data_IF_861830118643
#
_entry.id   IF_861830118643
#
_cell.length_a   1.000
_cell.length_b   1.000
_cell.length_c   1.000
_cell.angle_alpha   90.00
_cell.angle_beta   90.00
_cell.angle_gamma   90.00
#
_symmetry.space_group_name_H-M   'P 1'
#
loop_
_entity.id
_entity.type
_entity.pdbx_description
1 polymer ?
#
# COMPACT_ATOMS: atom_id res chain seq x y z
N UNK A 1 18.15 -29.29 7.98
CA UNK A 1 17.48 -27.64 8.36
C UNK A 1 17.13 -26.76 6.78
N UNK A 2 15.82 -27.79 6.73
CA UNK A 2 15.48 -27.01 5.08
C UNK A 2 15.33 -25.58 5.69
N UNK A 3 15.88 -25.12 4.40
CA UNK A 3 15.84 -23.69 3.98
C UNK A 3 14.11 -23.67 3.17
N UNK A 4 13.16 -23.07 3.87
CA UNK A 4 11.98 -22.56 3.89
C UNK A 4 12.01 -21.02 2.86
N UNK A 5 12.13 -21.63 2.11
CA UNK A 5 11.70 -20.51 0.87
C UNK A 5 10.59 -20.56 0.86
N UNK A 6 10.18 -19.57 2.16
CA UNK A 6 8.80 -18.97 2.10
C UNK A 6 8.81 -18.39 0.73
N UNK A 7 8.08 -17.99 -0.21
CA UNK A 7 7.37 -17.51 -1.23
C UNK A 7 6.86 -16.21 -0.58
N UNK A 8 7.90 -15.22 -0.70
CA UNK A 8 7.85 -13.32 0.14
C UNK A 8 6.49 -13.26 -0.21
N UNK A 9 5.39 -12.76 -0.41
CA UNK A 9 4.46 -12.06 -0.48
C UNK A 9 4.38 -10.81 -0.18
N UNK A 10 5.34 -10.54 -1.04
CA UNK A 10 5.82 -8.77 -1.14
C UNK A 10 5.27 -7.71 -2.06
N UNK A 11 5.31 -6.34 -0.94
CA UNK A 11 4.85 -5.27 -2.04
C UNK A 11 5.41 -4.77 -3.45
N UNK A 12 6.11 -5.73 -3.42
CA UNK A 12 6.62 -5.66 -4.85
C UNK A 12 5.35 -5.33 -6.22
N UNK A 13 4.51 -5.97 -5.89
CA UNK A 13 3.64 -6.22 -6.65
C UNK A 13 2.80 -4.67 -7.06
N UNK A 14 2.91 -3.61 -6.45
CA UNK A 14 2.72 -2.38 -5.80
C UNK A 14 3.23 -1.47 -7.07
N UNK A 15 4.38 -2.38 -7.27
CA UNK A 15 5.59 -1.80 -8.72
C UNK A 15 4.58 -1.95 -9.77
N UNK A 16 3.92 -2.41 -10.37
CA UNK A 16 3.40 -3.05 -11.04
C UNK A 16 2.10 -2.49 -11.71
N UNK A 17 1.46 -2.33 -10.80
CA UNK A 17 0.56 -1.15 -10.96
C UNK A 17 1.03 -0.02 -11.06
N UNK A 18 2.04 0.89 -10.90
CA UNK A 18 2.37 2.53 -11.83
C UNK A 18 2.54 2.01 -12.99
N UNK A 19 2.26 0.59 -13.83
CA UNK A 19 1.60 1.00 -15.20
C UNK A 19 0.54 0.89 -15.27
N UNK A 20 -0.22 0.86 -14.82
CA UNK A 20 -1.32 0.94 -15.27
C UNK A 20 -2.16 2.43 -14.79
N UNK A 21 -2.22 2.82 -16.04
CA UNK A 21 -2.71 4.50 -15.70
C UNK A 21 -3.82 4.59 -15.82
N UNK A 22 -4.48 3.72 -15.95
CA UNK A 22 -6.13 4.34 -15.77
C UNK A 22 -6.97 3.42 -14.54
N UNK A 23 -5.86 2.54 -13.63
CA UNK A 23 -6.09 2.15 -12.45
C UNK A 23 -7.02 2.82 -11.25
N UNK A 24 -8.52 2.28 -10.79
CA UNK A 24 -8.98 3.50 -9.94
C UNK A 24 -9.30 2.77 -8.92
N UNK A 25 -9.26 1.38 -8.83
CA UNK A 25 -9.36 0.85 -7.28
C UNK A 25 -8.09 -0.27 -7.15
N UNK A 26 -7.60 -0.50 -6.38
CA UNK A 26 -6.61 -1.76 -5.88
C UNK A 26 -7.22 -1.88 -4.66
N UNK A 27 -7.72 -3.61 -4.50
CA UNK A 27 -8.27 -4.19 -3.62
C UNK A 27 -6.76 -5.28 -2.98
N UNK A 28 -6.07 -5.27 -2.64
CA UNK A 28 -5.45 -6.57 -1.94
C UNK A 28 -5.86 -6.90 -0.42
N UNK A 29 -7.02 -6.77 -0.07
CA UNK A 29 -7.43 -6.94 1.26
C UNK A 29 -7.61 -8.39 1.33
N UNK A 30 -6.99 -9.59 2.74
CA UNK A 30 -7.58 -10.51 3.16
C UNK A 30 -6.34 -11.74 2.58
N UNK A 31 -5.23 -10.93 2.06
CA UNK A 31 -3.69 -11.80 1.71
C UNK A 31 -3.04 -12.12 2.97
N UNK A 32 -1.55 -12.36 2.79
CA UNK A 32 -0.53 -12.84 3.44
C UNK A 32 0.67 -11.97 3.11
N UNK A 33 0.46 -10.70 2.44
CA UNK A 33 1.47 -9.44 2.04
C UNK A 33 1.85 -9.27 3.33
N UNK A 34 3.37 -9.13 3.12
CA UNK A 34 4.27 -8.71 4.57
C UNK A 34 5.13 -7.85 3.93
N UNK A 35 6.10 -7.33 5.09
CA UNK A 35 6.87 -5.93 4.94
C UNK A 35 6.41 -4.60 4.71
N UNK A 36 7.26 -4.01 4.23
CA UNK A 36 7.05 -2.63 4.81
C UNK A 36 6.39 -1.67 3.63
N UNK A 37 5.45 -0.89 3.32
CA UNK A 37 5.04 -0.04 2.62
C UNK A 37 6.09 0.49 1.93
N UNK A 38 6.47 0.14 0.24
CA UNK A 38 7.56 0.86 -0.06
C UNK A 38 7.21 2.24 -0.42
N UNK A 39 8.58 3.11 -0.84
CA UNK A 39 8.36 4.59 -1.10
C UNK A 39 7.71 4.67 -2.21
N UNK A 40 7.95 3.69 -3.53
CA UNK A 40 7.20 3.80 -4.69
C UNK A 40 6.00 3.32 -5.00
N UNK A 41 5.47 3.03 -3.34
CA UNK A 41 3.66 3.62 -3.53
C UNK A 41 3.35 4.52 -3.91
N UNK A 42 3.96 6.14 -3.75
CA UNK A 42 3.67 7.25 -4.40
C UNK A 42 3.90 7.44 -6.16
N UNK A 43 4.23 6.15 -6.87
CA UNK A 43 4.39 6.29 -8.29
C UNK A 43 3.43 5.30 -8.73
N UNK A 44 2.13 5.12 -7.68
CA UNK A 44 0.78 4.27 -8.43
C UNK A 44 0.46 5.36 -9.20
N UNK A 45 -0.42 5.22 -9.97
CA UNK A 45 -1.91 6.07 -10.97
C UNK A 45 -2.26 7.13 -10.29
N UNK A 46 -2.27 8.43 -10.51
CA UNK A 46 -3.11 9.84 -9.84
C UNK A 46 -4.44 9.17 -9.80
N UNK A 47 -5.37 8.54 -11.40
CA UNK A 47 -6.57 8.00 -11.16
C UNK A 47 -6.99 7.16 -10.48
N UNK A 48 -6.15 6.47 -9.39
CA UNK A 48 -6.41 5.45 -8.24
C UNK A 48 -6.83 6.61 -7.01
N UNK A 49 -7.92 5.96 -6.66
CA UNK A 49 -8.69 6.76 -5.81
C UNK A 49 -9.61 5.85 -4.55
N UNK A 50 -9.69 4.42 -4.59
CA UNK A 50 -9.58 3.34 -3.42
C UNK A 50 -8.35 3.12 -3.38
N UNK A 51 -7.70 2.39 -2.24
CA UNK A 51 -6.27 1.54 -1.98
C UNK A 51 -6.89 1.12 -0.63
N UNK A 52 -7.15 -0.99 -1.14
CA UNK A 52 -7.69 -1.37 0.20
C UNK A 52 -6.47 -2.43 0.38
N UNK A 53 -6.01 -2.70 1.57
CA UNK A 53 -4.86 -3.44 1.96
C UNK A 53 -5.38 -4.18 3.29
N UNK A 54 -6.18 -3.83 3.69
CA UNK A 54 -6.58 -4.29 4.86
C UNK A 54 -6.71 -6.04 5.76
N UNK A 55 -6.49 -6.33 6.74
CA UNK A 55 -6.52 -7.63 6.82
C UNK A 55 -4.92 -8.62 6.26
N UNK A 56 -3.79 -8.09 5.94
CA UNK A 56 -2.34 -8.17 5.92
C UNK A 56 -1.47 -9.03 6.83
N UNK A 57 -0.31 -8.88 6.49
CA UNK A 57 1.05 -8.50 7.76
C UNK A 57 1.81 -7.29 7.80
N UNK A 58 1.23 -6.35 6.67
CA UNK A 58 2.46 -5.31 6.27
C UNK A 58 2.39 -4.33 8.38
N UNK A 59 3.48 -4.41 8.30
CA UNK A 59 4.09 -3.48 9.19
C UNK A 59 5.23 -2.15 8.87
N UNK A 60 5.60 -1.48 9.91
CA UNK A 60 6.31 -0.30 9.84
C UNK A 60 5.57 0.82 9.82
N UNK A 61 5.99 2.26 8.97
CA UNK A 61 4.93 3.23 9.01
C UNK A 61 3.95 3.54 7.35
N UNK A 62 3.95 4.40 7.56
CA UNK A 62 2.84 5.07 6.11
C UNK A 62 4.11 5.87 6.02
N UNK A 63 4.22 5.82 4.56
CA UNK A 63 5.46 6.47 3.92
C UNK A 63 4.69 7.93 3.17
N UNK A 64 5.41 9.02 3.98
CA UNK A 64 5.46 10.35 3.30
C UNK A 64 4.70 10.59 1.40
N UNK A 65 5.47 9.43 1.03
CA UNK A 65 5.03 9.24 -0.38
C UNK A 65 3.72 9.01 -1.41
N UNK A 66 2.66 7.97 -0.25
CA UNK A 66 1.41 7.95 -0.03
C UNK A 66 0.46 9.51 -0.54
N UNK A 67 1.17 10.73 -0.28
CA UNK A 67 0.54 12.05 -0.67
C UNK A 67 0.73 12.18 -2.04
N UNK A 68 1.48 11.24 -2.32
CA UNK A 68 1.44 11.83 -4.26
C UNK A 68 -0.10 11.40 -4.60
N UNK A 69 -0.31 10.29 -4.26
CA UNK A 69 -1.75 9.93 -4.86
C UNK A 69 -3.01 10.85 -4.42
N UNK A 70 -2.81 12.14 -5.13
CA UNK A 70 -3.43 13.40 -4.92
C UNK A 70 -5.21 13.11 -5.67
N UNK A 71 -5.61 11.92 -6.58
CA UNK A 71 -6.80 11.73 -5.93
C UNK A 71 -7.38 10.53 -4.93
N UNK A 72 -6.81 9.90 -4.78
CA UNK A 72 -6.65 8.91 -3.19
C UNK A 72 -7.81 9.18 -2.61
N UNK A 73 -9.34 8.69 -2.43
CA UNK A 73 -10.29 8.96 -1.56
C UNK A 73 -10.53 7.94 -0.32
N UNK A 74 -9.63 6.90 -0.72
CA UNK A 74 -10.31 5.92 0.39
C UNK A 74 -9.06 4.60 0.45
N UNK A 75 -8.37 5.19 1.85
CA UNK A 75 -7.80 4.39 2.11
C UNK A 75 -7.88 3.20 3.24
N UNK A 76 -7.61 1.71 3.05
CA UNK A 76 -8.27 1.21 4.40
C UNK A 76 -6.94 0.24 4.66
N UNK A 77 -6.06 0.85 5.73
CA UNK A 77 -5.41 0.21 6.24
C UNK A 77 -5.37 -1.34 7.74
N UNK A 78 -6.51 -1.26 7.97
CA UNK A 78 -7.12 -1.68 9.03
C UNK A 78 -6.70 -3.52 8.99
N UNK A 79 -6.66 -3.83 10.39
CA UNK A 79 -6.01 -5.50 10.43
C UNK A 79 -4.78 -5.51 9.71
N UNK A 80 -3.78 -4.84 10.06
CA UNK A 80 -2.37 -4.60 9.49
C UNK A 80 -1.25 -4.67 11.20
N UNK A 81 -0.25 -4.65 10.90
CA UNK A 81 1.00 -4.25 12.11
C UNK A 81 1.59 -2.82 11.80
N UNK A 82 0.70 -2.03 11.12
CA UNK A 82 1.22 -0.74 10.62
C UNK A 82 1.65 -0.04 11.99
N UNK A 83 2.18 1.33 12.45
CA UNK A 83 2.60 1.48 13.48
C UNK A 83 3.53 2.86 13.27
N UNK A 84 2.93 3.75 14.46
CA UNK A 84 3.87 5.53 14.07
C UNK A 84 2.80 6.02 13.82
N UNK A 85 3.15 7.85 13.52
CA UNK A 85 2.43 8.51 13.27
C UNK A 85 1.60 8.37 11.91
N UNK A 86 0.25 9.01 11.47
CA UNK A 86 -0.30 9.11 9.90
C UNK A 86 0.22 10.32 9.81
N UNK A 87 1.58 10.38 8.80
CA UNK A 87 1.73 11.71 7.97
C UNK A 87 0.96 12.34 7.73
N UNK A 88 1.48 14.05 7.67
CA UNK A 88 0.87 15.04 7.59
C UNK A 88 0.24 15.07 6.34
N UNK A 89 -0.70 15.48 6.00
CA UNK A 89 -0.98 15.79 4.39
C UNK A 89 -1.45 14.64 4.42
N UNK A 90 -1.88 13.21 4.30
CA UNK A 90 -2.61 12.27 3.85
C UNK A 90 -3.99 12.42 4.20
N UNK A 91 -4.08 13.35 5.09
CA UNK A 91 -5.61 13.57 5.43
C UNK A 91 -6.12 14.77 4.75
N UNK A 92 -5.68 15.00 3.75
CA UNK A 92 -5.72 16.59 3.05
C UNK A 92 -5.77 16.29 1.70
N UNK A 93 -5.89 14.87 1.44
CA UNK A 93 -6.54 14.14 0.21
C UNK A 93 -7.97 14.88 -0.38
N UNK A 94 -8.16 15.74 -0.87
CA UNK A 94 -9.42 16.36 -1.30
C UNK A 94 -10.50 15.63 -1.36
#
# INVERSE_FOLDING_TARGET
>A
MLTNAHGSRELSILTSFSKCQMLQKVNLSQNLLNGTLPVSIGNLTTTLWTLVLSSNLIEGTIPLALANLTNLISLYLRFNKIKGLVPPNIGSMN
#
